data_IF_461130221143
#
_entry.id   IF_461130221143
#
_cell.length_a   1.000
_cell.length_b   1.000
_cell.length_c   1.000
_cell.angle_alpha   90.00
_cell.angle_beta   90.00
_cell.angle_gamma   90.00
#
_symmetry.space_group_name_H-M   'P 1'
#
loop_
_entity.id
_entity.type
_entity.pdbx_description
1 polymer ?
#
# COMPACT_ATOMS: atom_id res chain seq x y z
N UNK A 1 4.69 9.20 18.54
CA UNK A 1 3.92 8.19 17.14
C UNK A 1 4.60 6.74 17.43
N UNK A 2 3.75 5.87 16.59
CA UNK A 2 4.31 4.74 16.44
C UNK A 2 5.95 4.12 15.96
N UNK A 3 5.97 4.97 14.90
CA UNK A 3 7.55 4.72 14.26
C UNK A 3 8.40 5.50 15.37
N UNK A 4 8.23 6.28 16.07
CA UNK A 4 9.21 6.23 17.31
C UNK A 4 9.14 5.50 18.52
N UNK A 5 8.92 4.46 18.85
CA UNK A 5 8.08 3.42 19.66
C UNK A 5 9.83 2.55 19.13
N UNK A 6 9.49 1.84 17.52
CA UNK A 6 9.57 1.10 17.03
C UNK A 6 11.82 1.66 16.19
N UNK A 7 11.45 2.50 16.64
CA UNK A 7 13.12 3.33 16.42
C UNK A 7 13.79 3.38 17.79
N UNK A 8 13.10 3.82 18.95
CA UNK A 8 13.77 3.63 20.39
C UNK A 8 14.38 2.48 20.37
N UNK A 9 13.72 1.19 20.57
CA UNK A 9 13.98 -0.24 20.25
C UNK A 9 14.81 -0.62 19.80
N UNK A 10 14.78 -0.10 18.56
CA UNK A 10 15.96 -0.64 17.22
C UNK A 10 17.51 0.10 17.67
N UNK A 11 17.62 1.23 17.79
CA UNK A 11 18.67 2.16 18.11
C UNK A 11 19.33 1.57 19.27
N UNK A 12 18.57 1.01 20.69
CA UNK A 12 19.58 0.30 21.58
C UNK A 12 20.10 -1.33 21.10
N UNK A 13 19.89 -1.71 19.77
CA UNK A 13 20.23 -2.67 19.10
C UNK A 13 21.04 -2.39 18.13
N UNK A 14 21.20 -1.07 17.79
CA UNK A 14 21.97 -0.47 16.39
C UNK A 14 21.08 -1.06 14.68
N UNK A 15 19.58 -1.56 14.61
CA UNK A 15 18.76 -2.14 14.34
C UNK A 15 18.39 -0.86 13.21
N UNK A 16 18.03 -1.12 11.52
CA UNK A 16 17.74 -0.26 11.02
C UNK A 16 16.23 -0.44 11.41
N UNK A 17 15.62 0.57 10.99
CA UNK A 17 13.76 0.28 10.71
C UNK A 17 12.85 0.71 9.64
N UNK A 18 12.04 -0.37 9.13
CA UNK A 18 11.65 -0.01 7.82
C UNK A 18 9.87 -0.21 7.53
N UNK A 19 9.29 0.34 6.58
CA UNK A 19 8.45 0.31 6.72
C UNK A 19 7.44 0.15 5.55
N UNK A 20 6.30 -0.27 5.45
CA UNK A 20 5.79 -1.12 4.80
C UNK A 20 4.16 -1.32 4.45
N UNK A 21 3.79 0.07 4.18
CA UNK A 21 1.96 0.66 4.34
C UNK A 21 1.26 -0.30 3.18
N UNK A 22 -0.02 -0.79 3.37
CA UNK A 22 -0.81 -0.96 2.18
C UNK A 22 -1.87 0.40 1.83
N UNK A 23 -2.29 0.30 0.82
CA UNK A 23 -3.03 1.64 0.47
C UNK A 23 -4.49 1.34 0.54
N UNK A 24 -5.31 0.70 1.73
CA UNK A 24 -6.88 0.22 2.18
C UNK A 24 -7.38 1.73 2.25
N UNK A 25 -6.96 2.50 2.80
CA UNK A 25 -7.66 3.60 3.39
C UNK A 25 -7.16 4.80 2.30
N UNK A 26 -5.81 4.60 1.40
CA UNK A 26 -5.32 5.95 0.90
C UNK A 26 -4.52 6.78 1.55
N UNK A 27 -3.52 5.61 2.24
CA UNK A 27 -2.82 6.50 3.27
C UNK A 27 -1.26 5.51 3.25
N UNK A 28 -1.07 4.90 2.61
CA UNK A 28 0.43 3.83 2.34
C UNK A 28 1.22 5.54 1.94
N UNK A 29 1.06 5.70 1.01
CA UNK A 29 1.77 7.33 0.83
C UNK A 29 2.37 7.88 2.08
N UNK A 30 1.10 8.62 2.41
CA UNK A 30 1.15 9.44 3.96
C UNK A 30 1.88 8.65 5.12
N UNK A 31 1.53 7.28 5.52
CA UNK A 31 2.09 6.93 6.23
C UNK A 31 3.85 6.70 6.41
N UNK A 32 4.12 6.35 4.81
CA UNK A 32 5.54 6.28 4.31
C UNK A 32 6.63 7.81 4.71
N UNK A 33 5.48 8.57 4.61
CA UNK A 33 6.32 9.86 4.32
C UNK A 33 6.50 10.50 5.97
N UNK A 34 5.44 10.01 6.96
CA UNK A 34 5.59 10.79 7.95
C UNK A 34 6.60 9.73 8.78
N UNK A 35 6.81 8.40 8.36
CA UNK A 35 7.84 7.76 8.91
C UNK A 35 9.09 7.83 8.71
N UNK A 36 9.32 8.24 7.38
CA UNK A 36 10.85 8.66 6.95
C UNK A 36 11.16 9.93 7.72
N UNK A 37 9.65 10.90 8.45
CA UNK A 37 10.16 12.22 8.95
C UNK A 37 10.57 11.70 10.25
N UNK A 38 9.80 10.79 10.93
CA UNK A 38 9.90 9.98 11.75
C UNK A 38 11.21 9.22 12.56
N UNK A 39 12.37 9.28 11.05
CA UNK A 39 13.74 8.90 11.09
C UNK A 39 13.52 7.39 10.92
N UNK A 40 12.66 6.15 10.18
CA UNK A 40 12.70 5.21 9.65
C UNK A 40 13.70 5.20 8.25
N UNK A 41 14.64 4.43 8.19
CA UNK A 41 15.40 4.10 7.30
C UNK A 41 15.22 3.30 5.85
N UNK A 42 14.64 2.23 5.95
CA UNK A 42 13.64 1.56 4.72
C UNK A 42 12.25 2.05 4.49
N UNK A 43 12.28 2.27 3.18
CA UNK A 43 10.47 2.79 2.94
C UNK A 43 10.03 1.84 1.96
N UNK A 44 9.18 0.86 1.96
CA UNK A 44 8.58 -0.15 0.53
C UNK A 44 7.57 0.70 0.16
N UNK A 45 7.90 0.47 -1.35
CA UNK A 45 7.07 1.05 -2.15
C UNK A 45 6.80 -0.15 -3.50
N UNK A 46 6.05 -0.09 -4.26
CA UNK A 46 5.96 -0.52 -5.26
C UNK A 46 5.62 0.19 -6.81
N UNK A 47 5.71 -0.27 -8.09
CA UNK A 47 5.13 0.75 -9.01
C UNK A 47 3.53 0.31 -9.14
N UNK A 48 3.27 1.99 -9.24
CA UNK A 48 1.58 2.19 -9.73
C UNK A 48 0.82 1.05 -8.42
N UNK A 49 1.21 1.45 -7.27
CA UNK A 49 1.05 0.80 -6.26
C UNK A 49 0.76 -0.89 -6.09
N UNK A 50 1.24 -1.72 -6.98
CA UNK A 50 0.74 -2.94 -7.14
C UNK A 50 1.12 -3.84 -6.19
N UNK A 51 -0.03 -4.63 -5.38
CA UNK A 51 0.56 -5.03 -4.37
C UNK A 51 -1.29 -6.17 -4.62
N UNK A 52 -1.03 -7.28 -3.89
CA UNK A 52 -2.37 -7.81 -3.13
C UNK A 52 -3.50 -6.40 -2.74
N UNK A 53 -5.07 -7.21 -2.98
CA UNK A 53 -6.06 -5.51 -2.48
C UNK A 53 -5.53 -4.52 -2.86
N UNK A 54 -6.23 -3.74 -1.98
CA UNK A 54 -5.86 -2.14 -2.16
C UNK A 54 -4.77 -1.66 -3.30
N UNK A 55 -3.00 -2.47 -2.81
CA UNK A 55 -1.67 -2.10 -3.18
C UNK A 55 -0.88 -1.54 -2.00
N UNK A 56 -0.04 -1.33 -2.27
CA UNK A 56 1.03 -0.21 -1.55
C UNK A 56 1.04 0.86 -1.71
N UNK A 57 2.13 1.56 -1.19
CA UNK A 57 2.48 3.08 -1.47
C UNK A 57 3.36 2.74 -2.64
N UNK A 58 3.12 3.53 -3.85
CA UNK A 58 3.40 4.70 -5.29
C UNK A 58 4.75 4.58 -5.16
N UNK A 59 5.27 4.05 -6.30
CA UNK A 59 7.16 4.20 -6.20
C UNK A 59 7.06 5.05 -6.90
N UNK A 60 6.53 5.80 -7.57
CA UNK A 60 6.70 6.88 -8.39
C UNK A 60 6.33 8.34 -7.74
N UNK A 61 5.09 8.21 -6.55
CA UNK A 61 4.81 9.24 -5.92
C UNK A 61 5.75 9.43 -4.59
N UNK A 62 6.86 8.11 -4.54
CA UNK A 62 7.45 8.23 -3.29
C UNK A 62 8.75 8.87 -3.79
N UNK A 63 9.04 8.72 -5.03
CA UNK A 63 10.45 9.15 -5.48
C UNK A 63 9.76 10.53 -5.99
N UNK A 64 8.92 11.00 -6.58
CA UNK A 64 8.77 12.00 -6.61
C UNK A 64 8.47 13.25 -5.40
N UNK A 65 8.83 12.66 -4.29
CA UNK A 65 8.29 14.16 -3.30
C UNK A 65 9.91 13.51 -2.57
N UNK A 66 10.66 12.67 -2.26
CA UNK A 66 11.51 12.52 -1.86
C UNK A 66 12.89 13.59 -2.67
N UNK A 67 13.24 14.64 -2.37
CA UNK A 67 13.56 15.69 -3.11
C UNK A 67 15.89 15.16 -2.97
N UNK A 68 16.10 14.27 -2.57
CA UNK A 68 17.28 13.61 -2.89
C UNK A 68 17.63 13.66 -4.61
N UNK A 69 18.60 14.62 -5.40
CA UNK A 69 19.14 14.00 -6.41
C UNK A 69 20.30 13.12 -6.80
N UNK A 70 20.01 12.07 -5.74
CA UNK A 70 20.13 10.35 -6.01
C UNK A 70 19.16 9.76 -6.62
N UNK A 71 17.80 10.45 -6.42
CA UNK A 71 16.40 9.47 -7.01
C UNK A 71 16.27 10.24 -8.48
N UNK A 72 15.92 9.43 -9.23
CA UNK A 72 15.76 9.84 -10.82
C UNK A 72 13.82 8.79 -10.99
N UNK A 73 12.60 9.84 -11.46
CA UNK A 73 11.50 9.28 -11.67
C UNK A 73 11.39 8.66 -12.97
N UNK A 74 12.56 8.98 -13.78
CA UNK A 74 12.28 9.02 -15.33
C UNK A 74 12.67 7.13 -15.54
N UNK A 75 13.41 6.56 -14.79
CA UNK A 75 13.35 5.12 -14.90
C UNK A 75 12.61 4.06 -14.52
N UNK A 76 11.75 4.66 -13.45
CA UNK A 76 10.24 4.47 -13.23
C UNK A 76 9.25 4.23 -13.91
N UNK A 77 9.18 5.80 -14.89
CA UNK A 77 7.79 5.77 -15.31
C UNK A 77 7.92 4.85 -16.90
N UNK A 78 9.87 4.94 -17.35
CA UNK A 78 10.24 3.88 -18.58
C UNK A 78 9.66 2.33 -17.94
N UNK A 79 9.97 2.03 -16.27
CA UNK A 79 9.28 0.64 -16.50
C UNK A 79 8.11 0.57 -16.68
N UNK A 80 7.03 1.53 -15.63
CA UNK A 80 5.76 1.50 -15.78
C UNK A 80 5.19 1.36 -17.56
N UNK A 81 5.94 2.08 -18.51
CA UNK A 81 5.67 1.93 -19.73
C UNK A 81 5.57 0.80 -20.21
N UNK A 82 6.62 0.29 -19.96
CA UNK A 82 7.10 -1.07 -20.60
C UNK A 82 6.36 -2.54 -20.08
N UNK A 83 5.84 -2.32 -18.85
CA UNK A 83 5.73 -3.45 -18.20
C UNK A 83 4.59 -3.75 -17.76
N UNK A 84 4.03 -2.59 -16.83
CA UNK A 84 3.28 -2.90 -15.86
C UNK A 84 1.43 -2.45 -16.57
N UNK A 85 1.29 -1.88 -17.82
CA UNK A 85 0.68 -1.27 -18.64
C UNK A 85 -0.17 -2.92 -19.13
N UNK A 86 1.14 -3.35 -19.60
CA UNK A 86 0.99 -4.81 -20.11
C UNK A 86 -0.12 -5.99 -19.25
N UNK A 87 0.24 -5.75 -17.70
CA UNK A 87 -0.12 -6.38 -16.76
C UNK A 87 -1.86 -5.97 -16.62
N UNK A 88 -1.46 -4.69 -16.36
CA UNK A 88 -3.65 -4.41 -16.63
C UNK A 88 -4.21 -4.75 -17.65
N UNK A 89 -3.30 -4.62 -19.34
CA UNK A 89 -4.16 -5.18 -20.72
C UNK A 89 -4.34 -6.53 -20.36
N UNK A 90 -3.39 -7.40 -19.59
CA UNK A 90 -3.85 -8.97 -19.44
C UNK A 90 -4.35 -9.36 -18.38
N UNK A 91 -5.47 -8.22 -17.86
CA UNK A 91 -6.50 -8.53 -17.02
C UNK A 91 -6.05 -8.89 -15.08
N UNK A 92 -4.72 -8.30 -15.24
CA UNK A 92 -4.48 -8.19 -13.72
C UNK A 92 -5.13 -7.15 -13.23
N UNK A 93 -5.58 -7.17 -11.94
CA UNK A 93 -6.20 -6.48 -11.01
C UNK A 93 -5.58 -6.25 -9.35
N UNK A 94 -5.44 -4.81 -9.42
CA UNK A 94 -4.98 -4.34 -8.41
C UNK A 94 -5.34 -3.04 -7.89
N UNK A 95 -5.51 -2.30 -6.81
CA UNK A 95 -6.11 -1.27 -6.34
C UNK A 95 -6.89 -0.87 -5.12
N UNK A 96 -7.08 0.43 -5.08
CA UNK A 96 -8.05 1.02 -4.14
C UNK A 96 -9.40 0.33 -4.95
N UNK A 97 -10.59 0.09 -3.98
CA UNK A 97 -11.85 -0.42 -4.26
C UNK A 97 -12.77 -0.25 -2.44
N UNK A 98 -13.78 -0.55 -2.44
CA UNK A 98 -14.74 -0.43 -1.50
C UNK A 98 -14.56 -1.55 -0.51
N UNK A 99 -14.16 -2.83 -1.17
CA UNK A 99 -14.33 -3.96 -0.81
C UNK A 99 -12.60 -3.70 0.48
N UNK A 100 -11.70 -3.27 -0.35
CA UNK A 100 -10.85 -3.12 0.41
C UNK A 100 -10.75 -2.30 1.46
N UNK A 101 -11.42 -1.25 1.61
CA UNK A 101 -11.72 -0.11 1.54
C UNK A 101 -12.47 -0.81 3.43
N UNK A 102 -13.43 -1.60 3.34
CA UNK A 102 -14.34 -2.22 4.45
C UNK A 102 -13.21 -2.91 5.36
N UNK A 103 -12.58 -3.91 4.40
CA UNK A 103 -11.87 -5.04 4.94
C UNK A 103 -10.40 -4.07 5.88
N UNK A 104 -10.19 -2.55 5.72
CA UNK A 104 -9.13 -2.34 6.58
C UNK A 104 -9.89 -1.39 7.59
N UNK A 105 -11.19 -0.73 7.60
CA UNK A 105 -11.75 0.05 8.13
C UNK A 105 -11.60 -1.06 9.84
N UNK A 106 -12.12 -2.55 9.13
CA UNK A 106 -12.35 -3.73 10.38
C UNK A 106 -11.36 -4.23 10.45
N UNK A 107 -10.07 -3.89 10.29
CA UNK A 107 -8.85 -4.26 10.76
C UNK A 107 -8.79 -5.85 10.03
N UNK A 108 -9.38 -6.46 8.92
CA UNK A 108 -9.21 -7.66 8.53
C UNK A 108 -8.88 -8.15 7.50
N UNK A 109 -7.78 -9.31 7.58
CA UNK A 109 -7.63 -10.02 6.51
C UNK A 109 -7.86 -9.31 4.76
N UNK A 110 -7.42 -9.03 3.65
CA UNK A 110 -8.25 -8.61 2.97
C UNK A 110 -8.51 -9.54 2.09
N UNK A 111 -9.04 -11.09 2.60
CA UNK A 111 -8.84 -12.35 2.05
C UNK A 111 -10.90 -12.30 1.26
N UNK A 112 -11.61 -11.61 1.87
CA UNK A 112 -13.02 -11.34 1.74
C UNK A 112 -13.12 -10.46 0.47
N UNK A 113 -12.73 -9.55 0.57
CA UNK A 113 -12.43 -8.35 -0.51
C UNK A 113 -12.08 -9.21 -1.51
N UNK A 114 -11.27 -9.94 -1.48
CA UNK A 114 -10.26 -10.47 -3.41
C UNK A 114 -11.37 -10.91 -3.73
N UNK A 115 -12.16 -12.17 -2.50
CA UNK A 115 -13.31 -12.89 -3.28
C UNK A 115 -14.50 -12.11 -3.81
N UNK A 116 -15.09 -11.23 -3.16
CA UNK A 116 -15.51 -9.98 -3.35
C UNK A 116 -15.28 -9.62 -4.94
N UNK A 117 -14.20 -9.22 -5.44
CA UNK A 117 -13.45 -8.79 -6.23
C UNK A 117 -13.62 -10.21 -7.73
N UNK A 118 -13.49 -11.38 -7.16
CA UNK A 118 -12.95 -12.46 -8.11
C UNK A 118 -14.60 -13.12 -8.43
N UNK A 119 -15.39 -12.21 -7.54
CA UNK A 119 -17.10 -12.46 -7.82
C UNK A 119 -17.74 -11.83 -8.43
N UNK A 120 -17.02 -10.60 -9.29
CA UNK A 120 -17.45 -9.35 -9.28
C UNK A 120 -19.01 -8.72 -8.39
N UNK A 121 -18.94 -9.10 -7.70
CA UNK A 121 -20.12 -8.79 -6.61
C UNK A 121 -20.05 -7.25 -6.79
N UNK A 122 -21.01 -6.44 -6.46
CA UNK A 122 -21.80 -4.98 -6.13
C UNK A 122 -22.04 -4.63 -5.45
N UNK A 123 -22.85 -5.43 -4.67
CA UNK A 123 -23.24 -5.49 -3.29
C UNK A 123 -22.94 -5.06 -2.12
N UNK A 124 -22.34 -3.93 -2.33
CA UNK A 124 -21.05 -3.90 -1.46
C UNK A 124 -21.73 -3.74 0.10
N UNK A 125 -23.41 -2.70 0.14
CA UNK A 125 -24.13 -2.94 1.26
C UNK A 125 -24.11 -3.95 2.34
N UNK A 126 -24.60 -5.59 1.43
CA UNK A 126 -24.75 -6.55 1.63
C UNK A 126 -23.30 -7.61 2.46
N UNK A 127 -22.14 -7.53 1.60
CA UNK A 127 -20.66 -7.52 1.89
C UNK A 127 -20.60 -6.85 3.10
N UNK A 128 -20.71 -5.68 3.36
CA UNK A 128 -20.37 -4.87 4.39
C UNK A 128 -20.58 -5.36 5.87
N UNK A 129 -22.40 -5.70 5.67
CA UNK A 129 -23.22 -6.58 6.91
C UNK A 129 -22.32 -8.08 7.22
N UNK A 130 -22.01 -8.88 5.97
CA UNK A 130 -21.96 -10.10 6.00
C UNK A 130 -20.58 -10.07 6.87
N UNK A 131 -19.46 -9.28 6.19
CA UNK A 131 -18.17 -8.48 7.20
C UNK A 131 -18.21 -8.60 8.61
N UNK A 132 -18.94 -7.50 9.31
CA UNK A 132 -19.58 -7.53 10.38
C UNK A 132 -19.76 -8.11 11.27
N UNK A 133 -20.83 -9.05 10.28
CA UNK A 133 -21.09 -10.49 11.63
C UNK A 133 -20.20 -11.52 11.19
N UNK A 134 -19.08 -11.07 10.50
CA UNK A 134 -17.69 -12.14 11.14
C UNK A 134 -16.75 -12.00 12.10
N UNK A 135 -17.17 -11.08 12.99
CA UNK A 135 -16.60 -10.84 14.17
C UNK A 135 -17.29 -11.04 15.55
#
# INVERSE_FOLDING_TARGET
RIADLYCEYAEKYNKKIGIHAHDNQKLAFANTIEAVGDGVDWLDATYLSMGRGAGNCAMELLLGFLKNPKYNVYPVLQFIEKHMNKLREEGVVWGYDLQYLMTGLLNQHPRTAIQFTKENRKDYAEFYKEIIAQE
#
